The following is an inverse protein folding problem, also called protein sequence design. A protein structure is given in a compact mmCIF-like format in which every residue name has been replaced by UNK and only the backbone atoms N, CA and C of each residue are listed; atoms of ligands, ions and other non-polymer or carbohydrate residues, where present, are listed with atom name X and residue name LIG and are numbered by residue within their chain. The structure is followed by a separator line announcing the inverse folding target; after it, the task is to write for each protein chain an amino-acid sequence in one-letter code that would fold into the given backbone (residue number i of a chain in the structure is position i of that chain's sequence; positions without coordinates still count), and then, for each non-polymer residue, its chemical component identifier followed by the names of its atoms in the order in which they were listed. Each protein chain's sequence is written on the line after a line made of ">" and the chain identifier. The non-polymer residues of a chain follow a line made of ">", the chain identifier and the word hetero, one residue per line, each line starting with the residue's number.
data_IF_463844560076
#
_entry.id   IF_463844560076
#
_cell.length_a   1.000
_cell.length_b   1.000
_cell.length_c   1.000
_cell.angle_alpha   90.00
_cell.angle_beta   90.00
_cell.angle_gamma   90.00
#
_symmetry.space_group_name_H-M   'P 1'
#
loop_
_entity.id
_entity.type
_entity.pdbx_description
1 polymer ?
#
# COMPACT_ATOMS: atom_id res chain seq x y z
N UNK A 1 13.30 2.30 16.40
CA UNK A 1 11.44 1.74 17.14
C UNK A 1 10.97 0.70 15.15
N UNK A 2 10.56 -0.21 15.61
CA UNK A 2 9.96 -0.41 14.52
C UNK A 2 8.91 -0.02 13.61
N UNK A 3 8.34 0.89 13.64
CA UNK A 3 7.52 1.95 12.80
C UNK A 3 8.28 3.10 12.17
N UNK A 4 8.20 3.50 10.75
CA UNK A 4 8.85 4.32 10.04
C UNK A 4 8.47 5.33 10.71
N UNK A 5 6.77 5.51 10.44
CA UNK A 5 5.66 6.60 11.33
C UNK A 5 5.54 7.55 9.74
N UNK A 6 5.16 6.66 8.61
CA UNK A 6 5.24 7.31 7.38
C UNK A 6 4.15 6.54 6.68
N UNK A 7 3.12 7.38 6.04
CA UNK A 7 2.02 6.27 4.77
C UNK A 7 2.73 7.25 3.61
N UNK A 8 2.69 6.51 2.61
CA UNK A 8 2.93 7.21 1.30
C UNK A 8 0.75 7.17 0.72
N UNK A 9 0.46 8.58 0.73
CA UNK A 9 -0.76 8.49 -0.67
C UNK A 9 -0.09 8.81 -1.67
N UNK A 10 -0.99 7.93 -2.23
CA UNK A 10 -1.24 8.61 -3.84
C UNK A 10 -2.57 8.49 -4.46
N UNK A 11 -2.53 9.75 -4.62
CA UNK A 11 -4.05 10.26 -5.45
C UNK A 11 -3.55 9.98 -7.01
N UNK A 12 -4.46 8.67 -7.54
CA UNK A 12 -4.33 8.29 -8.88
C UNK A 12 -4.98 9.22 -9.95
N UNK A 13 -5.86 9.84 -9.62
CA UNK A 13 -6.89 11.01 -10.00
C UNK A 13 -5.81 12.20 -10.36
N UNK A 14 -5.31 12.71 -9.03
CA UNK A 14 -4.54 13.97 -9.35
C UNK A 14 -3.16 14.10 -9.51
N UNK A 15 -2.61 12.77 -9.50
CA UNK A 15 -1.23 12.67 -10.33
C UNK A 15 -0.35 12.42 -9.08
N UNK A 16 -0.90 12.69 -7.45
CA UNK A 16 0.10 13.63 -6.70
C UNK A 16 0.73 12.27 -5.48
N UNK A 17 1.75 12.41 -4.76
CA UNK A 17 2.46 11.11 -4.06
C UNK A 17 2.66 12.42 -2.57
N UNK A 18 2.23 12.02 -1.65
CA UNK A 18 2.25 12.77 -0.96
C UNK A 18 2.59 11.78 0.78
N UNK A 19 3.50 12.82 1.64
CA UNK A 19 3.83 11.82 3.47
C UNK A 19 2.66 12.10 3.94
N UNK A 20 2.09 11.29 4.72
CA UNK A 20 1.51 11.15 6.18
C UNK A 20 2.07 10.85 6.99
N UNK A 21 1.76 11.40 8.23
CA UNK A 21 2.15 10.70 9.47
C UNK A 21 1.15 9.55 9.59
N UNK A 22 2.08 8.62 10.16
CA UNK A 22 1.49 7.23 10.30
C UNK A 22 0.19 7.85 12.21
N UNK A 23 -0.85 7.00 11.57
CA UNK A 23 -1.54 6.54 13.20
C UNK A 23 -0.88 5.99 14.02
N UNK A 24 0.16 6.50 15.12
CA UNK A 24 0.69 6.12 16.32
C UNK A 24 -0.67 5.32 17.03
N UNK A 25 -1.77 5.53 17.37
CA UNK A 25 -2.64 5.25 18.25
C UNK A 25 -2.86 3.41 17.65
N UNK A 26 -3.57 3.90 16.36
CA UNK A 26 -3.91 2.79 15.34
C UNK A 26 -2.79 1.67 15.05
N UNK A 27 -1.69 1.94 15.48
CA UNK A 27 -0.46 1.20 15.00
C UNK A 27 -0.22 0.66 16.37
N UNK A 28 -0.48 1.20 17.58
CA UNK A 28 -0.59 0.57 18.65
C UNK A 28 -1.46 -0.63 18.79
N UNK A 29 -2.84 -0.14 18.48
CA UNK A 29 -3.61 -0.69 18.68
C UNK A 29 -4.22 -2.25 17.69
N UNK A 30 -3.80 -2.34 16.73
CA UNK A 30 -3.42 -2.93 15.46
C UNK A 30 -2.22 -3.35 14.77
N UNK A 31 -1.17 -2.96 15.53
CA UNK A 31 0.18 -3.52 15.52
C UNK A 31 0.95 -3.25 14.07
N UNK A 32 0.41 -3.55 12.79
CA UNK A 32 0.60 -2.97 11.73
C UNK A 32 0.09 -3.77 10.28
N UNK A 33 0.71 -4.14 9.33
CA UNK A 33 0.48 -4.93 8.25
C UNK A 33 -1.35 -5.30 7.89
N UNK A 34 -1.97 -6.81 8.14
CA UNK A 34 -3.05 -6.31 7.76
C UNK A 34 -3.78 -5.77 8.77
N UNK A 35 -3.60 -6.05 10.20
CA UNK A 35 -4.39 -5.16 11.31
C UNK A 35 -4.57 -3.48 10.87
N UNK A 36 -3.82 -3.08 10.56
CA UNK A 36 -3.66 -1.58 10.10
C UNK A 36 -4.09 -1.62 9.24
N UNK A 37 -3.67 -1.92 8.10
CA UNK A 37 -3.74 -1.50 6.90
C UNK A 37 -5.56 -1.64 6.75
N UNK A 38 -6.45 -2.65 7.98
CA UNK A 38 -7.57 -2.64 7.58
C UNK A 38 -8.58 -1.68 8.64
N UNK A 39 -7.82 -1.28 9.34
CA UNK A 39 -8.65 -0.19 10.28
C UNK A 39 -8.35 0.98 9.11
N UNK A 40 -7.36 1.47 8.52
CA UNK A 40 -7.31 2.24 7.49
C UNK A 40 -8.34 2.77 6.46
N UNK A 41 -8.67 1.33 5.64
CA UNK A 41 -9.62 0.94 4.44
C UNK A 41 -10.92 1.06 5.37
N UNK A 42 -10.80 0.76 6.35
CA UNK A 42 -12.58 0.64 6.88
C UNK A 42 -13.03 2.10 7.54
N UNK A 43 -12.17 3.03 7.95
CA UNK A 43 -12.54 4.30 8.34
C UNK A 43 -12.59 5.35 7.15
N UNK A 44 -11.56 4.51 5.58
CA UNK A 44 -11.42 5.67 4.72
C UNK A 44 -12.78 5.35 3.47
N UNK A 45 -12.89 3.75 3.49
CA UNK A 45 -14.03 3.40 2.32
C UNK A 45 -15.34 2.50 2.79
N UNK A 46 -16.22 3.40 2.21
CA UNK A 46 -17.65 3.10 1.55
C UNK A 46 -17.30 1.29 1.75
N UNK A 47 -18.24 0.45 2.62
CA UNK A 47 -18.62 -0.35 2.41
C UNK A 47 -19.44 -1.41 1.34
N UNK A 48 -20.07 -0.17 0.74
CA UNK A 48 -21.19 -0.55 -0.35
C UNK A 48 -19.91 0.35 -1.85
N UNK A 49 -19.29 0.49 -1.63
CA UNK A 49 -18.50 0.95 -2.85
C UNK A 49 -18.24 -0.09 -3.41
N UNK A 50 -18.49 0.27 -4.76
CA UNK A 50 -17.91 -0.90 -5.89
C UNK A 50 -16.62 -1.55 -6.29
N UNK A 51 -16.13 -2.24 -5.95
CA UNK A 51 -14.96 -2.37 -6.17
C UNK A 51 -13.52 -2.03 -7.19
N UNK A 52 -14.70 -1.79 -8.29
CA UNK A 52 -13.60 -1.45 -9.20
C UNK A 52 -13.74 -0.23 -10.03
N UNK A 53 -14.37 0.64 -8.92
CA UNK A 53 -14.19 1.67 -8.80
C UNK A 53 -12.92 2.93 -8.34
N UNK A 54 -12.92 4.30 -8.79
CA UNK A 54 -12.15 5.49 -8.37
C UNK A 54 -12.17 5.35 -6.73
N UNK A 55 -13.24 4.94 -5.60
CA UNK A 55 -12.99 5.03 -4.77
C UNK A 55 -12.91 3.90 -3.82
N UNK A 56 -12.61 2.63 -4.15
CA UNK A 56 -11.77 1.71 -3.52
C UNK A 56 -10.55 2.45 -3.86
N UNK A 57 -9.92 1.89 -2.46
CA UNK A 57 -8.44 2.15 -2.18
C UNK A 57 -7.95 0.66 -2.36
N UNK A 58 -6.88 0.70 -2.41
CA UNK A 58 -5.44 -0.41 -1.98
C UNK A 58 -4.33 -0.10 -1.22
N UNK A 59 -4.25 -0.49 -0.15
CA UNK A 59 -3.11 -0.55 0.60
C UNK A 59 -1.93 -1.93 0.32
N UNK A 60 -0.86 -1.29 0.22
CA UNK A 60 0.34 -1.64 0.30
C UNK A 60 0.63 -1.81 1.87
N UNK A 61 1.19 -2.75 2.72
CA UNK A 61 1.35 -2.29 4.03
C UNK A 61 2.20 -3.56 4.76
N UNK A 62 3.02 -3.20 5.50
CA UNK A 62 4.22 -3.67 6.31
C UNK A 62 3.87 -3.46 7.66
N UNK A 63 4.52 -4.95 8.54
CA UNK A 63 4.58 -5.07 9.65
C UNK A 63 5.76 -4.75 10.53
N UNK A 64 5.72 -4.36 11.88
CA UNK A 64 6.64 -4.01 12.53
C UNK A 64 7.69 -4.82 12.44
N UNK A 65 7.73 -5.62 12.77
CA UNK A 65 9.12 -6.83 11.90
C UNK A 65 9.69 -6.97 10.76
N UNK A 66 8.95 -6.08 9.83
CA UNK A 66 8.93 -6.25 8.43
C UNK A 66 10.11 -5.42 8.09
N UNK A 67 11.60 -6.25 7.30
CA UNK A 67 12.58 -5.33 6.95
C UNK A 67 13.70 -5.60 8.48
N UNK A 68 13.23 -6.25 9.80
CA UNK A 68 14.19 -6.51 10.77
C UNK A 68 14.64 -8.14 10.59
N UNK A 69 15.72 -8.35 11.41
CA UNK A 69 16.57 -9.62 11.78
C UNK A 69 15.66 -10.38 12.21
N UNK A 70 14.34 -10.26 12.56
CA UNK A 70 13.36 -11.50 12.99
C UNK A 70 13.56 -12.15 11.75
N UNK A 71 13.82 -13.44 11.84
CA UNK A 71 13.49 -15.13 10.99
C UNK A 71 12.11 -14.29 10.54
N UNK A 72 12.44 -14.87 9.09
CA UNK A 72 10.67 -14.72 8.25
C UNK A 72 10.31 -13.34 8.05
N UNK A 73 11.14 -12.24 8.73
CA UNK A 73 10.58 -10.90 8.56
C UNK A 73 10.57 -10.06 7.49
N UNK A 74 10.24 -10.95 6.30
CA UNK A 74 10.27 -9.86 4.20
C UNK A 74 8.89 -9.79 4.21
N UNK A 75 7.93 -10.21 4.75
CA UNK A 75 6.06 -9.87 4.59
C UNK A 75 5.57 -8.87 4.51
N UNK A 76 4.87 -8.83 3.39
CA UNK A 76 3.64 -7.76 3.54
C UNK A 76 2.76 -7.94 3.05
N UNK A 77 1.04 -7.13 2.96
CA UNK A 77 0.08 -7.23 2.86
C UNK A 77 -0.59 -6.17 1.52
N UNK A 78 -1.63 -6.79 1.11
CA UNK A 78 -2.18 -5.74 0.13
C UNK A 78 -3.62 -6.20 0.42
N UNK A 79 -4.32 -5.12 0.96
CA UNK A 79 -5.76 -4.58 1.46
C UNK A 79 -6.21 -3.76 0.44
N UNK A 80 -7.77 -4.25 0.27
CA UNK A 80 -8.74 -3.26 -0.74
C UNK A 80 -9.78 -4.44 -0.57
N UNK A 81 -11.01 -3.91 -1.23
CA UNK A 81 -12.24 -4.45 -1.49
C UNK A 81 -12.01 -5.50 -2.50
N UNK A 82 -12.23 -6.68 -2.33
CA UNK A 82 -12.18 -7.60 -3.59
C UNK A 82 -13.18 -7.88 -4.42
N UNK A 83 -13.02 -7.47 -6.17
CA UNK A 83 -13.67 -7.68 -6.89
C UNK A 83 -14.87 -9.27 -7.05
N UNK A 84 -14.23 -9.99 -6.66
CA UNK A 84 -14.46 -11.47 -7.04
C UNK A 84 -15.79 -11.88 -5.68
N UNK A 85 -15.44 -11.54 -4.47
CA UNK A 85 -16.25 -12.02 -3.49
C UNK A 85 -17.28 -10.47 -3.20
N UNK A 86 -16.68 -9.43 -3.31
CA UNK A 86 -17.44 -7.97 -3.23
C UNK A 86 -17.23 -7.37 -1.29
N UNK A 87 -15.92 -8.44 -0.55
CA UNK A 87 -15.85 -8.28 0.52
C UNK A 87 -14.71 -7.73 0.61
N UNK A 88 -14.08 -7.85 2.23
CA UNK A 88 -12.22 -7.09 2.53
C UNK A 88 -11.62 -8.60 1.83
N UNK A 89 -10.29 -8.15 1.20
CA UNK A 89 -9.19 -9.41 0.26
C UNK A 89 -8.19 -8.85 1.23
N UNK A 90 -7.54 -9.79 1.71
CA UNK A 90 -5.89 -9.48 2.42
C UNK A 90 -5.39 -10.10 1.35
N UNK A 91 -4.38 -10.27 0.91
CA UNK A 91 -3.47 -11.07 0.07
C UNK A 91 -2.12 -11.00 0.86
N UNK A 92 -1.44 -11.86 1.19
CA UNK A 92 0.05 -11.31 1.79
C UNK A 92 1.58 -12.55 0.84
N UNK A 93 2.16 -11.48 0.48
CA UNK A 93 3.08 -11.58 -0.36
C UNK A 93 4.59 -11.86 0.65
N UNK A 94 6.07 -12.20 0.07
CA UNK A 94 6.83 -12.25 0.69
C UNK A 94 8.00 -11.74 -0.57
N UNK A 95 9.52 -12.55 -0.35
CA UNK A 95 10.48 -11.62 -1.25
C UNK A 95 10.96 -10.41 -0.20
N UNK A 96 11.49 -9.60 -1.11
CA UNK A 96 12.28 -8.17 -0.52
C UNK A 96 11.55 -6.87 -0.68
N UNK A 97 10.70 -6.95 -1.57
CA UNK A 97 9.81 -5.56 -1.48
C UNK A 97 9.56 -5.04 -0.59
N UNK A 98 8.82 -5.87 1.04
CA UNK A 98 8.44 -5.64 2.22
C UNK A 98 9.45 -4.67 2.81
N UNK A 99 10.99 -5.63 2.69
CA UNK A 99 11.76 -4.74 3.36
C UNK A 99 12.90 -3.87 2.87
N UNK A 100 12.58 -3.50 1.49
CA UNK A 100 13.31 -2.48 0.52
C UNK A 100 11.95 -1.21 0.91
N UNK A 101 10.72 -1.22 1.06
CA UNK A 101 10.18 -0.30 1.43
C UNK A 101 9.95 0.42 2.78
N UNK A 102 10.27 -0.83 3.65
CA UNK A 102 10.91 -0.22 5.18
C UNK A 102 11.93 0.92 5.14
N UNK A 103 12.57 0.30 4.51
CA UNK A 103 13.93 1.00 3.85
C UNK A 103 14.33 1.89 3.69
N UNK A 104 13.17 2.15 2.80
CA UNK A 104 12.68 3.33 2.15
C UNK A 104 11.90 4.09 2.92
N UNK A 105 11.87 4.04 4.10
CA UNK A 105 11.07 4.55 4.79
C UNK A 105 9.45 4.52 5.35
N UNK A 106 8.98 4.19 4.64
CA UNK A 106 7.56 3.90 4.51
C UNK A 106 7.15 2.45 5.43
N UNK A 107 5.73 2.99 6.06
CA UNK A 107 5.27 1.63 6.38
C UNK A 107 3.84 1.22 5.43
N UNK A 108 3.32 2.02 5.04
CA UNK A 108 2.60 1.79 4.32
C UNK A 108 2.52 2.61 2.81
N UNK A 109 2.04 2.14 1.55
CA UNK A 109 1.65 2.97 0.99
C UNK A 109 -0.05 2.67 0.42
N UNK A 110 -1.01 3.59 0.38
CA UNK A 110 -2.19 3.66 0.05
C UNK A 110 -2.34 4.37 -1.53
N UNK A 111 -3.19 3.80 -2.28
CA UNK A 111 -4.01 4.19 -3.24
C UNK A 111 -4.93 4.50 -3.62
N UNK A 112 -5.39 5.72 -3.67
CA UNK A 112 -6.89 5.55 -4.57
C UNK A 112 -6.47 6.49 -5.84
N UNK A 113 -8.48 6.80 -6.15
CA UNK A 113 -8.40 7.10 -7.63
C UNK A 113 -8.04 6.11 -8.52
N UNK A 114 -7.99 6.97 -9.96
CA UNK A 114 -7.67 6.26 -11.07
C UNK A 114 -6.74 7.27 -12.12
N UNK A 115 -5.77 6.76 -12.59
CA UNK A 115 -5.22 7.48 -13.50
C UNK A 115 -5.97 7.15 -14.88
N UNK A 116 -5.79 8.37 -15.78
CA UNK A 116 -6.08 7.97 -17.04
C UNK A 116 -5.44 7.18 -18.05
N UNK A 117 -4.16 7.01 -17.88
CA UNK A 117 -3.44 6.31 -18.88
C UNK A 117 -2.55 5.11 -17.35
N UNK A 118 -1.88 4.21 -17.78
CA UNK A 118 -1.12 3.52 -17.17
C UNK A 118 -0.08 4.22 -16.61
N UNK A 119 0.68 4.00 -14.97
CA UNK A 119 1.28 4.40 -14.66
C UNK A 119 2.09 3.34 -13.54
N UNK A 120 3.25 3.83 -13.64
CA UNK A 120 4.19 3.02 -12.01
C UNK A 120 4.39 4.14 -11.28
N UNK A 121 4.64 3.55 -9.69
CA UNK A 121 4.89 4.25 -8.61
C UNK A 121 6.33 4.10 -8.37
N UNK A 122 7.43 4.90 -8.28
CA UNK A 122 9.01 5.13 -8.06
C UNK A 122 8.48 5.61 -6.58
N UNK A 123 9.58 4.53 -5.79
CA UNK A 123 10.12 4.97 -4.74
C UNK A 123 11.70 5.03 -4.63
N UNK A 124 12.29 5.97 -4.34
CA UNK A 124 13.65 6.40 -3.93
C UNK A 124 14.08 6.95 -2.47
N UNK A 125 13.68 6.18 -1.77
CA UNK A 125 14.08 6.66 -0.15
C UNK A 125 12.85 7.91 0.05
N UNK A 126 12.76 8.80 0.08
CA UNK A 126 11.83 9.82 0.52
C UNK A 126 11.26 10.89 -0.48
N UNK A 127 11.72 9.98 -1.86
CA UNK A 127 11.42 10.33 -2.98
C UNK A 127 10.42 9.68 -3.36
N UNK A 128 8.96 10.35 -3.94
CA UNK A 128 7.69 8.91 -4.55
C UNK A 128 7.48 10.10 -5.79
N UNK A 129 7.35 9.38 -7.03
CA UNK A 129 6.63 10.53 -8.22
C UNK A 129 5.65 8.83 -8.94
N UNK A 130 4.87 9.27 -9.78
CA UNK A 130 4.12 8.33 -10.64
C UNK A 130 4.59 9.13 -12.15
N UNK A 131 5.17 7.34 -12.81
CA UNK A 131 5.82 7.56 -13.99
C UNK A 131 4.97 6.68 -15.05
N UNK A 132 5.24 6.70 -16.80
CA UNK A 132 4.71 6.61 -17.77
C UNK A 132 5.23 5.01 -17.57
N UNK A 133 3.89 4.68 -17.43
CA UNK A 133 4.06 3.04 -17.99
C UNK A 133 3.20 2.40 -18.99
N UNK A 134 3.31 3.14 -19.90
CA UNK A 134 2.48 2.87 -22.03
C UNK A 134 3.03 2.04 -22.30
N UNK A 135 4.88 1.52 -22.38
CA UNK A 135 5.51 0.89 -22.57
C UNK A 135 5.53 -0.47 -21.81
N UNK A 136 5.35 -0.42 -20.65
CA UNK A 136 4.73 -2.08 -19.85
C UNK A 136 3.49 -2.63 -19.96
N UNK A 137 2.29 -1.71 -20.63
CA UNK A 137 1.04 -2.26 -20.15
C UNK A 137 1.14 -3.25 -21.46
N UNK A 138 0.45 -4.42 -20.34
CA UNK A 138 0.11 -5.56 -21.44
C UNK A 138 1.47 -6.62 -21.42
N UNK A 139 2.16 -6.25 -21.08
CA UNK A 139 3.52 -7.34 -20.98
C UNK A 139 3.18 -8.55 -19.65
N UNK A 140 4.16 -8.99 -19.43
CA UNK A 140 3.94 -10.43 -18.20
C UNK A 140 4.72 -9.22 -16.87
N UNK A 141 4.35 -9.93 -15.81
CA UNK A 141 5.69 -9.38 -14.88
C UNK A 141 6.81 -9.72 -14.94
N UNK A 142 7.69 -10.81 -15.64
CA UNK A 142 8.51 -10.99 -15.82
C UNK A 142 9.34 -10.41 -17.48
N UNK A 143 8.18 -9.67 -17.86
CA UNK A 143 9.68 -9.39 -19.65
C UNK A 143 9.87 -7.87 -19.32
#
# INVERSE_FOLDING_TARGET
>A
MSWTGKILRVDLTAGTCESEKLNMQWARDYVGQRGLATKYFVEEVDPAVDPLTPENKIIWATGPLTGTMASTGGRYSVITKGALTGAIACSNSGGYFGAELKMAGWDMIIFEGKSPKPVYLHIADDHAELLDASWLWGKSVWA
#
